data_IF_159776982981
#
_entry.id   IF_159776982981
#
_cell.length_a   1.000
_cell.length_b   1.000
_cell.length_c   1.000
_cell.angle_alpha   90.00
_cell.angle_beta   90.00
_cell.angle_gamma   90.00
#
_symmetry.space_group_name_H-M   'P 1'
#
loop_
_entity.id
_entity.type
_entity.pdbx_description
1 polymer ?
#
# COMPACT_ATOMS: atom_id res chain seq x y z
N UNK A 1 9.83 7.36 -8.20
CA UNK A 1 10.72 6.38 -7.36
C UNK A 1 9.88 5.41 -7.48
N UNK A 2 10.58 3.88 -7.92
CA UNK A 2 10.16 2.85 -8.08
C UNK A 2 10.05 2.25 -7.00
N UNK A 3 8.84 1.11 -6.54
CA UNK A 3 9.31 0.34 -5.33
C UNK A 3 8.55 -1.28 -5.30
N UNK A 4 9.17 -2.05 -4.81
CA UNK A 4 8.81 -3.23 -4.92
C UNK A 4 7.08 -3.51 -3.92
N UNK A 5 5.91 -4.53 -4.77
CA UNK A 5 4.54 -4.02 -3.93
C UNK A 5 4.08 -5.71 -3.67
N UNK A 6 4.34 -5.56 -2.97
CA UNK A 6 3.78 -7.29 -2.13
C UNK A 6 2.25 -7.02 -1.40
N UNK A 7 1.62 -8.02 -1.49
CA UNK A 7 0.82 -8.16 -0.59
C UNK A 7 0.23 -8.62 0.53
N UNK A 8 0.02 -7.96 1.48
CA UNK A 8 0.07 -8.23 2.94
C UNK A 8 -0.14 -9.32 3.60
N UNK A 9 -1.73 -10.21 3.22
CA UNK A 9 -0.96 -11.57 3.67
C UNK A 9 -0.04 -12.50 3.09
N UNK A 10 0.94 -12.12 1.71
CA UNK A 10 1.98 -13.20 1.78
C UNK A 10 3.16 -12.24 2.38
N UNK A 11 3.07 -11.20 2.41
CA UNK A 11 4.12 -11.10 3.52
C UNK A 11 3.85 -11.38 5.13
N UNK A 12 2.70 -11.62 5.37
CA UNK A 12 2.19 -11.88 6.42
C UNK A 12 2.85 -13.71 6.66
N UNK A 13 2.48 -14.63 5.40
CA UNK A 13 3.29 -15.70 5.40
C UNK A 13 4.36 -16.14 5.52
N UNK A 14 4.79 -15.05 5.13
CA UNK A 14 6.38 -15.39 4.85
C UNK A 14 6.98 -15.31 6.05
N UNK A 15 6.46 -14.28 7.22
CA UNK A 15 7.07 -13.71 8.48
C UNK A 15 6.85 -14.85 9.51
N UNK A 16 5.16 -15.80 9.29
CA UNK A 16 5.26 -17.04 9.97
C UNK A 16 6.13 -18.09 9.49
N UNK A 17 6.14 -18.24 8.32
CA UNK A 17 6.95 -19.44 7.97
C UNK A 17 8.10 -19.47 8.31
N UNK A 18 8.96 -17.68 8.63
CA UNK A 18 10.55 -17.68 8.81
C UNK A 18 10.38 -18.19 10.43
N UNK A 19 9.52 -17.60 11.06
CA UNK A 19 9.41 -18.18 12.31
C UNK A 19 9.55 -19.51 12.95
N UNK A 20 8.63 -19.85 12.07
CA UNK A 20 8.82 -21.57 12.60
C UNK A 20 9.56 -22.51 11.66
N UNK A 21 9.95 -21.88 10.57
CA UNK A 21 11.33 -23.13 10.20
C UNK A 21 12.00 -22.42 9.84
N UNK A 22 12.64 -21.13 9.81
CA UNK A 22 13.75 -19.86 9.67
C UNK A 22 15.01 -20.74 10.53
N UNK A 23 16.05 -20.56 9.91
CA UNK A 23 17.32 -20.96 10.75
C UNK A 23 18.00 -19.50 11.61
N UNK A 24 17.74 -19.92 13.10
CA UNK A 24 18.17 -18.83 13.83
C UNK A 24 19.33 -17.75 13.39
N UNK A 25 19.59 -16.76 13.62
CA UNK A 25 20.44 -16.15 13.02
C UNK A 25 20.79 -15.37 11.48
N UNK A 26 19.82 -16.15 10.72
CA UNK A 26 19.56 -15.97 9.45
C UNK A 26 18.68 -14.89 8.92
N UNK A 27 19.25 -13.48 8.13
CA UNK A 27 18.23 -12.71 7.26
C UNK A 27 17.96 -12.89 6.08
N UNK A 28 16.72 -12.68 6.13
CA UNK A 28 15.48 -13.34 4.96
C UNK A 28 14.85 -12.15 4.47
N UNK A 29 15.45 -11.77 2.73
CA UNK A 29 14.53 -11.00 1.89
C UNK A 29 13.33 -11.18 1.38
N UNK A 30 12.05 -10.38 1.85
CA UNK A 30 10.76 -10.65 1.38
C UNK A 30 10.30 -9.56 0.50
N UNK A 31 10.13 -10.09 -0.85
CA UNK A 31 9.59 -9.25 -1.81
C UNK A 31 8.50 -9.78 -3.06
N UNK A 32 7.96 -8.87 -3.18
CA UNK A 32 6.73 -9.27 -4.41
C UNK A 32 7.07 -9.49 -5.72
N UNK A 33 8.12 -9.34 -6.50
CA UNK A 33 8.55 -9.15 -8.05
C UNK A 33 7.68 -8.25 -8.47
N UNK A 34 7.05 -7.17 -7.78
CA UNK A 34 5.88 -6.37 -8.35
C UNK A 34 6.28 -4.66 -8.38
N UNK A 35 7.79 -4.73 -9.25
CA UNK A 35 8.09 -3.36 -9.00
C UNK A 35 6.97 -2.23 -10.13
N UNK A 36 6.79 -1.11 -9.17
CA UNK A 36 5.71 0.04 -9.94
C UNK A 36 6.56 0.70 -9.28
N UNK A 37 6.41 1.95 -10.00
CA UNK A 37 6.21 3.71 -10.04
C UNK A 37 5.24 3.73 -9.16
N UNK A 38 5.39 4.96 -8.20
CA UNK A 38 4.12 5.47 -7.32
C UNK A 38 3.59 6.04 -8.62
N UNK A 39 3.33 6.98 -9.51
CA UNK A 39 2.60 7.57 -9.97
C UNK A 39 1.76 6.30 -10.97
N UNK A 40 1.86 4.98 -11.05
CA UNK A 40 1.46 3.71 -11.77
C UNK A 40 0.17 3.36 -10.39
N UNK A 41 0.75 3.35 -9.19
CA UNK A 41 0.71 3.08 -8.52
C UNK A 41 -0.87 4.20 -8.06
N UNK A 42 -0.40 5.30 -8.03
CA UNK A 42 -1.61 6.43 -7.81
C UNK A 42 -3.07 5.71 -8.57
N UNK A 43 -2.30 6.02 -10.31
CA UNK A 43 -3.56 5.94 -11.69
C UNK A 43 -4.06 4.83 -11.26
N UNK A 44 -3.46 3.52 -10.96
CA UNK A 44 -4.08 2.30 -10.51
C UNK A 44 -5.04 2.59 -9.94
N UNK A 45 -4.79 3.24 -8.24
CA UNK A 45 -5.82 3.33 -7.31
C UNK A 45 -7.00 4.23 -7.61
N UNK A 46 -6.57 5.13 -8.24
CA UNK A 46 -7.99 5.92 -8.57
C UNK A 46 -8.67 5.12 -9.76
N UNK A 47 -8.59 4.35 -10.09
CA UNK A 47 -8.99 4.16 -11.59
C UNK A 47 -9.94 2.86 -11.15
N UNK A 48 -9.15 2.08 -9.84
CA UNK A 48 -10.16 1.09 -9.07
C UNK A 48 -11.22 1.63 -8.25
N UNK A 49 -10.95 2.25 -7.27
CA UNK A 49 -11.91 3.51 -6.69
C UNK A 49 -13.26 3.62 -7.19
N UNK A 50 -12.96 4.28 -8.76
CA UNK A 50 -13.90 4.90 -8.93
C UNK A 50 -14.28 3.67 -10.15
N UNK A 51 -13.86 2.82 -10.49
CA UNK A 51 -14.84 1.17 -11.24
C UNK A 51 -15.52 1.20 -9.55
N UNK A 52 -15.15 0.74 -8.50
CA UNK A 52 -15.71 -0.18 -7.30
C UNK A 52 -16.94 0.74 -6.89
N UNK A 53 -16.97 2.30 -7.18
CA UNK A 53 -17.83 3.43 -6.72
C UNK A 53 -19.30 2.55 -7.95
N UNK A 54 -18.77 2.62 -9.33
CA UNK A 54 -19.76 2.33 -10.24
C UNK A 54 -20.20 1.21 -9.81
N UNK A 55 -19.61 0.04 -9.18
CA UNK A 55 -20.17 -1.40 -9.14
C UNK A 55 -21.17 -1.33 -7.70
N UNK A 56 -20.30 -0.71 -6.93
CA UNK A 56 -21.34 -0.67 -5.44
C UNK A 56 -21.21 1.07 -4.99
N UNK A 57 -22.30 1.00 -5.07
CA UNK A 57 -23.13 2.68 -4.89
C UNK A 57 -22.93 3.10 -3.67
N UNK A 58 -23.04 2.16 -2.14
CA UNK A 58 -22.51 2.32 -1.14
C UNK A 58 -21.32 3.15 -0.52
N UNK A 59 -20.07 2.62 -1.48
CA UNK A 59 -18.32 3.17 -1.68
C UNK A 59 -18.34 4.53 -1.72
N UNK A 60 -20.18 5.32 -2.47
CA UNK A 60 -19.85 6.27 -2.92
C UNK A 60 -20.08 7.05 -2.01
N UNK A 61 -20.91 7.11 -0.52
CA UNK A 61 -21.11 7.57 1.20
C UNK A 61 -19.75 7.62 1.70
N UNK A 62 -18.68 6.64 1.24
CA UNK A 62 -17.57 6.13 2.61
C UNK A 62 -16.72 7.45 1.79
N UNK A 63 -16.68 7.52 0.50
CA UNK A 63 -15.44 8.81 -0.04
C UNK A 63 -16.11 10.03 -0.26
N UNK A 64 -17.05 10.14 0.22
CA UNK A 64 -18.07 11.58 0.14
C UNK A 64 -16.83 12.81 0.06
N UNK A 65 -15.42 12.92 1.46
CA UNK A 65 -14.84 13.60 2.15
C UNK A 65 -13.67 13.54 1.02
N UNK A 66 -13.42 12.83 0.43
CA UNK A 66 -11.89 12.47 -0.65
C UNK A 66 -12.21 12.72 -1.93
N UNK A 67 -13.34 12.44 -2.55
CA UNK A 67 -13.56 12.81 -3.65
C UNK A 67 -14.61 14.39 -4.46
N UNK A 68 -14.12 14.80 -5.40
CA UNK A 68 -14.79 15.91 -5.63
C UNK A 68 -16.50 15.61 -5.90
N UNK A 69 -17.09 15.84 -5.28
CA UNK A 69 -18.77 15.40 -5.12
C UNK A 69 -19.03 15.71 -6.65
N UNK A 70 -18.75 16.86 -7.24
CA UNK A 70 -19.58 17.33 -8.17
C UNK A 70 -18.90 16.63 -9.69
N UNK A 71 -17.81 16.22 -9.45
CA UNK A 71 -17.70 15.10 -11.11
C UNK A 71 -16.82 13.70 -11.04
N UNK A 72 -16.67 13.27 -9.69
CA UNK A 72 -15.96 12.40 -9.11
C UNK A 72 -14.00 12.14 -9.33
N UNK A 73 -14.06 13.70 -9.40
CA UNK A 73 -12.14 13.50 -9.69
C UNK A 73 -11.82 13.38 -8.34
N UNK A 74 -10.68 12.66 -8.32
CA UNK A 74 -9.47 12.88 -7.36
C UNK A 74 -8.25 13.56 -7.97
N UNK A 75 -7.90 14.45 -7.49
CA UNK A 75 -6.68 15.55 -7.79
C UNK A 75 -5.47 14.70 -7.29
N UNK A 76 -4.38 14.22 -8.14
CA UNK A 76 -3.35 13.84 -7.93
C UNK A 76 -2.45 15.55 -7.22
N UNK A 77 -1.72 16.04 -6.23
CA UNK A 77 -1.13 16.92 -6.18
C UNK A 77 0.48 16.28 -6.13
N UNK A 78 1.09 17.17 -6.69
CA UNK A 78 2.55 17.13 -7.37
C UNK A 78 3.05 18.08 -5.78
N UNK A 79 4.14 16.87 -5.07
CA UNK A 79 5.29 17.45 -4.33
C UNK A 79 6.53 18.45 -5.02
N UNK A 80 6.97 19.19 -4.93
CA UNK A 80 8.29 19.65 -6.04
C UNK A 80 9.60 19.42 -5.18
N UNK A 81 9.29 19.29 -3.58
CA UNK A 81 10.56 18.64 -2.54
C UNK A 81 10.58 17.35 -2.84
N UNK A 82 11.79 16.27 -3.10
CA UNK A 82 11.97 14.98 -3.23
C UNK A 82 12.83 15.52 -1.47
N UNK A 83 12.29 14.07 -0.80
CA UNK A 83 12.95 13.57 1.19
C UNK A 83 14.75 13.50 0.42
N UNK A 84 15.64 14.27 1.47
CA UNK A 84 16.89 13.91 1.55
C UNK A 84 17.05 12.72 1.64
N UNK A 85 18.08 12.01 1.01
CA UNK A 85 18.43 10.79 0.94
C UNK A 85 17.07 9.55 0.29
N UNK A 86 16.12 10.02 -0.23
CA UNK A 86 15.00 9.31 -1.21
C UNK A 86 16.01 8.33 -2.32
N UNK A 87 15.42 6.94 -2.08
CA UNK A 87 16.12 6.19 -3.30
C UNK A 87 15.34 5.97 -4.47
N UNK A 88 15.72 6.19 -5.27
CA UNK A 88 14.99 6.23 -6.62
C UNK A 88 14.08 5.13 -7.06
N UNK A 89 14.98 3.57 -6.65
CA UNK A 89 14.38 2.16 -6.52
C UNK A 89 14.95 1.79 -5.47
N UNK A 90 13.79 0.74 -4.71
CA UNK A 90 13.89 -0.21 -4.29
C UNK A 90 13.66 -1.59 -4.77
N UNK A 91 14.41 -2.25 -5.15
CA UNK A 91 14.66 -3.61 -5.31
C UNK A 91 14.98 -4.96 -4.61
N UNK A 92 13.78 -5.86 -4.34
CA UNK A 92 14.09 -6.79 -3.37
C UNK A 92 14.27 -8.69 -4.27
N UNK A 93 15.76 -9.16 -3.74
CA UNK A 93 15.71 -10.38 -3.87
C UNK A 93 15.34 -11.26 -2.99
N UNK A 94 14.02 -12.03 -3.27
CA UNK A 94 13.99 -12.82 -2.05
C UNK A 94 14.55 -14.56 -2.33
N UNK A 95 15.04 -14.47 -3.16
CA UNK A 95 15.73 -16.11 -4.08
C UNK A 95 16.26 -16.64 -2.76
N UNK A 96 16.57 -15.99 -1.37
CA UNK A 96 16.57 -16.63 -0.07
C UNK A 96 15.68 -17.52 0.05
N UNK A 97 15.02 -16.75 0.53
CA UNK A 97 13.78 -17.44 1.50
C UNK A 97 13.09 -18.36 0.57
N UNK A 98 13.02 -18.64 -1.10
CA UNK A 98 12.08 -19.51 -2.09
C UNK A 98 13.19 -20.76 -1.73
N UNK A 99 14.52 -20.22 -1.67
CA UNK A 99 15.21 -21.40 -1.90
C UNK A 99 15.64 -22.25 -0.54
N UNK A 100 15.56 -21.51 0.57
CA UNK A 100 15.87 -22.28 1.68
C UNK A 100 14.28 -23.21 2.66
N UNK A 101 13.57 -21.94 2.28
CA UNK A 101 11.68 -21.77 3.01
C UNK A 101 11.11 -22.59 1.92
N UNK A 102 11.21 -22.47 0.51
CA UNK A 102 9.61 -22.68 -0.50
C UNK A 102 8.90 -21.38 -0.31
N UNK A 103 8.82 -20.27 0.17
CA UNK A 103 7.76 -19.66 0.29
C UNK A 103 8.18 -18.44 -1.15
N UNK A 104 7.35 -17.97 -1.65
CA UNK A 104 7.32 -17.40 -2.79
C UNK A 104 5.60 -16.39 -2.77
N UNK A 105 5.63 -15.07 -3.47
CA UNK A 105 4.18 -14.34 -3.41
C UNK A 105 3.40 -14.98 -4.37
N UNK A 106 2.42 -15.43 -4.30
CA UNK A 106 1.03 -16.20 -4.54
C UNK A 106 0.26 -15.09 -5.20
N UNK A 107 -0.29 -14.13 -4.53
CA UNK A 107 -0.83 -13.08 -5.15
C UNK A 107 -0.61 -11.71 -5.94
N UNK A 108 -0.99 -11.99 -7.13
CA UNK A 108 -0.96 -11.35 -7.76
C UNK A 108 -1.29 -9.48 -7.79
N UNK A 109 -0.22 -8.71 -8.46
CA UNK A 109 -0.52 -7.10 -7.97
C UNK A 109 -1.73 -7.27 -8.05
N UNK A 110 -2.34 -7.15 -9.66
CA UNK A 110 -3.60 -6.68 -9.62
C UNK A 110 -5.22 -7.38 -9.12
N UNK A 111 -4.71 -8.55 -8.47
CA UNK A 111 -6.14 -9.19 -7.49
C UNK A 111 -5.30 -8.56 -5.97
N UNK A 112 -4.01 -8.41 -5.68
CA UNK A 112 -3.96 -8.16 -4.37
C UNK A 112 -4.35 -6.42 -3.61
N UNK A 113 -3.95 -5.33 -4.99
CA UNK A 113 -4.56 -4.04 -4.94
C UNK A 113 -6.07 -3.39 -5.25
N UNK A 114 -6.76 -4.22 -5.43
CA UNK A 114 -7.91 -4.69 -5.32
C UNK A 114 -8.56 -4.82 -3.59
N UNK A 115 -8.10 -6.09 -3.71
CA UNK A 115 -8.63 -6.26 -2.20
C UNK A 115 -8.15 -5.39 -1.45
N UNK A 116 -6.98 -4.78 -1.19
CA UNK A 116 -6.27 -4.00 -0.24
C UNK A 116 -7.34 -2.68 -0.55
N UNK A 117 -7.85 -2.28 -1.19
CA UNK A 117 -8.70 -1.61 -1.67
C UNK A 117 -10.14 -1.89 -1.34
N UNK A 118 -10.67 -2.36 -1.31
CA UNK A 118 -12.01 -3.11 -0.98
C UNK A 118 -12.10 -3.29 0.47
N UNK A 119 -10.86 -4.14 1.22
CA UNK A 119 -10.75 -3.88 2.36
C UNK A 119 -10.92 -2.50 3.27
N UNK A 120 -10.00 -1.57 2.47
CA UNK A 120 -10.15 -0.17 3.06
C UNK A 120 -11.63 0.52 3.31
N UNK A 121 -12.37 0.33 2.33
CA UNK A 121 -13.94 0.74 2.23
C UNK A 121 -14.77 0.15 2.78
N UNK A 122 -14.52 -1.08 3.31
CA UNK A 122 -15.32 -2.07 3.83
C UNK A 122 -15.17 -1.54 5.54
N UNK A 123 -13.81 -1.17 5.97
CA UNK A 123 -13.35 -1.62 7.45
C UNK A 123 -13.50 0.86 7.60
N UNK A 124 -14.26 0.96 7.67
CA UNK A 124 -14.12 2.34 7.72
C UNK A 124 -14.06 2.77 9.25
N UNK A 125 -14.78 2.31 10.20
CA UNK A 125 -14.64 2.39 11.90
C UNK A 125 -13.00 2.02 12.28
N UNK A 126 -12.36 1.58 11.29
CA UNK A 126 -10.58 1.25 11.56
C UNK A 126 -9.88 1.85 11.04
N UNK A 127 -10.03 2.94 9.53
CA UNK A 127 -9.58 3.82 9.68
C UNK A 127 -9.78 4.98 10.17
N UNK A 128 -11.30 4.75 10.51
CA UNK A 128 -11.72 6.37 11.33
C UNK A 128 -10.88 6.18 12.57
N UNK A 129 -10.64 5.32 13.62
CA UNK A 129 -10.16 5.17 14.60
C UNK A 129 -8.46 5.36 14.24
N UNK A 130 -8.12 4.82 13.69
CA UNK A 130 -6.39 5.07 13.11
C UNK A 130 -6.07 6.42 12.56
N UNK A 131 -6.89 6.93 12.09
CA UNK A 131 -6.84 8.58 11.41
C UNK A 131 -7.10 9.88 12.63
N UNK A 132 -8.00 9.27 13.21
CA UNK A 132 -8.60 10.05 14.34
C UNK A 132 -7.60 10.84 15.44
N UNK A 133 -6.94 11.62 15.71
CA UNK A 133 -6.36 12.62 16.78
C UNK A 133 -4.89 12.56 16.65
N UNK A 134 -4.47 11.55 17.23
CA UNK A 134 -2.87 11.42 17.46
C UNK A 134 -2.07 11.28 16.13
N UNK A 135 -2.81 10.52 15.31
CA UNK A 135 -1.60 10.53 13.82
C UNK A 135 -1.65 12.10 13.45
N UNK A 136 -2.54 12.85 13.40
CA UNK A 136 -2.89 14.00 12.70
C UNK A 136 -2.14 14.70 13.55
N UNK A 137 -1.94 14.79 14.95
CA UNK A 137 -0.98 15.92 15.78
C UNK A 137 0.76 15.36 15.09
N UNK A 138 0.73 14.04 15.07
CA UNK A 138 1.94 13.75 14.96
C UNK A 138 2.84 14.08 13.08
N UNK A 139 1.95 13.86 12.53
CA UNK A 139 2.03 14.37 11.24
C UNK A 139 2.05 15.76 10.92
N UNK A 140 1.49 16.90 11.80
CA UNK A 140 1.84 18.41 12.03
C UNK A 140 2.94 18.77 12.44
N UNK A 141 3.21 18.06 13.59
CA UNK A 141 4.82 18.23 13.86
C UNK A 141 5.76 17.35 13.10
N UNK A 142 5.70 16.86 12.60
CA UNK A 142 6.79 16.17 11.20
C UNK A 142 7.04 17.03 9.84
N UNK A 143 5.92 17.07 9.86
CA UNK A 143 5.71 17.43 7.97
C UNK A 143 5.19 19.13 8.19
N UNK A 144 4.16 19.60 8.90
CA UNK A 144 3.81 20.92 9.27
C UNK A 144 4.22 22.27 8.57
N UNK A 145 5.81 22.06 9.20
CA UNK A 145 6.33 23.07 8.87
C UNK A 145 7.48 23.34 7.44
N UNK A 146 6.82 22.61 6.22
CA UNK A 146 7.21 22.16 4.86
C UNK A 146 6.32 22.54 4.13
N UNK A 147 5.76 23.39 3.89
CA UNK A 147 4.93 24.04 2.94
C UNK A 147 5.99 25.49 2.56
#
# INVERSE_FOLDING_TARGET
NVRDWLYVEDHCKAIDLVVREGVEGEVYNVGGHNEKTNLEIVKLTIATVRRLMEEEPRYRAVLKKQVNAADGTIDISWINEDRLGHDQRYAIDPTKITNALGWYPETKFEVGIVKTIEWYLNNQPWVEEVTSGDYQKYYEQMYGGRG
#
